data_IF_273905418439
#
_entry.id   IF_273905418439
#
_cell.length_a   1.000
_cell.length_b   1.000
_cell.length_c   1.000
_cell.angle_alpha   90.00
_cell.angle_beta   90.00
_cell.angle_gamma   90.00
#
_symmetry.space_group_name_H-M   'P 1'
#
loop_
_entity.id
_entity.type
_entity.pdbx_description
1 polymer ?
#
# COMPACT_ATOMS: atom_id res chain seq x y z
N UNK A 1 -7.30 8.58 4.51
CA UNK A 1 -6.85 8.06 3.37
C UNK A 1 -7.69 8.84 2.35
N UNK A 2 -7.66 8.25 0.83
CA UNK A 2 -9.06 8.84 -0.31
C UNK A 2 -9.66 6.81 -0.08
N UNK A 3 -10.53 6.59 -0.14
CA UNK A 3 -11.17 4.99 -0.34
C UNK A 3 -11.12 4.79 -1.80
N UNK A 4 -10.69 5.34 -2.77
CA UNK A 4 -10.82 4.71 -3.80
C UNK A 4 -9.39 5.06 -4.72
N UNK A 5 -8.14 5.28 -4.25
CA UNK A 5 -7.20 5.67 -4.98
C UNK A 5 -6.28 3.99 -4.88
N UNK A 6 -6.36 4.06 -6.15
CA UNK A 6 -5.63 2.15 -6.78
C UNK A 6 -4.31 2.54 -7.24
N UNK A 7 -3.45 1.77 -7.45
CA UNK A 7 -2.21 1.90 -8.14
C UNK A 7 -2.20 2.35 -9.98
N UNK A 8 -3.30 1.43 -10.29
CA UNK A 8 -3.74 1.37 -11.85
C UNK A 8 -4.57 2.26 -12.56
N UNK A 9 -5.81 1.74 -11.37
CA UNK A 9 -7.09 1.80 -12.24
C UNK A 9 -7.51 3.05 -11.33
N UNK A 10 -8.58 3.80 -12.01
CA UNK A 10 -9.42 5.08 -11.38
C UNK A 10 -10.60 4.49 -11.30
N UNK A 11 -11.04 4.91 -10.08
CA UNK A 11 -12.52 4.74 -9.47
C UNK A 11 -13.43 5.61 -9.02
N UNK A 12 -12.92 6.33 -7.86
CA UNK A 12 -13.61 7.65 -7.10
C UNK A 12 -12.61 8.50 -7.38
N UNK A 13 -11.12 8.73 -8.03
CA UNK A 13 -10.63 9.87 -8.66
C UNK A 13 -9.42 8.79 -9.09
N UNK A 14 -8.27 9.91 -9.22
CA UNK A 14 -7.41 9.35 -10.21
C UNK A 14 -6.12 8.36 -9.46
N UNK A 15 -6.29 7.29 -9.99
CA UNK A 15 -5.05 6.03 -9.72
C UNK A 15 -3.88 6.90 -9.56
N UNK A 16 -3.26 6.41 -8.52
CA UNK A 16 -1.47 6.63 -7.94
C UNK A 16 -0.81 6.83 -9.35
N UNK A 17 -0.56 5.86 -10.24
CA UNK A 17 0.10 6.60 -11.07
C UNK A 17 -0.41 7.74 -11.94
N UNK A 18 -1.52 7.64 -12.44
CA UNK A 18 -1.88 9.35 -13.02
C UNK A 18 -1.59 10.41 -11.69
N UNK A 19 -1.68 10.12 -10.74
CA UNK A 19 -1.09 11.84 -9.89
C UNK A 19 -0.16 11.78 -9.82
N UNK A 20 0.54 10.37 -9.33
CA UNK A 20 2.20 10.83 -9.26
C UNK A 20 2.89 12.33 -9.87
N UNK A 21 2.99 12.51 -11.14
CA UNK A 21 3.32 13.48 -12.01
C UNK A 21 3.06 14.79 -10.84
N UNK A 22 1.46 15.04 -10.50
CA UNK A 22 1.05 15.75 -10.11
C UNK A 22 1.44 16.06 -8.61
N UNK A 23 1.26 15.02 -8.00
CA UNK A 23 1.38 14.83 -6.82
C UNK A 23 2.84 14.67 -6.06
N UNK A 24 4.01 14.61 -6.46
CA UNK A 24 5.34 14.15 -6.18
C UNK A 24 6.24 14.26 -7.11
N UNK A 25 6.39 14.33 -8.38
CA UNK A 25 7.24 15.05 -9.56
C UNK A 25 7.23 16.45 -9.72
N UNK A 26 6.34 16.62 -9.66
CA UNK A 26 6.10 18.45 -10.07
C UNK A 26 5.94 19.51 -9.18
N UNK A 27 6.17 18.16 -7.33
CA UNK A 27 6.36 19.08 -6.24
C UNK A 27 7.82 19.83 -6.22
N UNK A 28 7.30 21.15 -5.32
CA UNK A 28 9.13 21.46 -5.13
C UNK A 28 9.28 21.45 -4.13
N UNK A 29 11.06 21.08 -4.39
CA UNK A 29 11.69 21.04 -3.20
C UNK A 29 11.56 19.29 -2.66
N UNK A 30 11.03 18.50 -3.28
CA UNK A 30 10.75 16.83 -3.23
C UNK A 30 11.78 16.12 -3.15
N UNK A 31 12.28 15.87 -2.33
CA UNK A 31 13.26 14.78 -2.13
C UNK A 31 13.03 12.95 -1.94
N UNK A 32 12.04 12.93 -1.30
CA UNK A 32 11.65 11.02 -0.80
C UNK A 32 10.23 11.15 -0.84
N UNK A 33 9.61 10.33 -1.71
CA UNK A 33 8.07 9.68 -1.49
C UNK A 33 7.98 8.45 -0.67
N UNK A 34 7.09 8.80 0.12
CA UNK A 34 6.71 7.17 0.52
C UNK A 34 5.72 6.97 0.56
N UNK A 35 5.55 5.66 -0.45
CA UNK A 35 4.65 4.92 -1.29
C UNK A 35 3.86 4.08 -0.02
N UNK A 36 2.08 3.94 0.26
CA UNK A 36 1.11 3.05 0.55
C UNK A 36 0.24 2.83 -0.31
N UNK A 37 0.06 1.94 -1.21
CA UNK A 37 -0.81 1.72 -2.34
C UNK A 37 -1.33 0.85 -2.24
N UNK A 38 -2.31 -0.40 -2.66
CA UNK A 38 -2.78 -1.73 -3.13
C UNK A 38 -3.93 -2.17 -2.45
N UNK A 39 -3.88 -1.60 -1.10
CA UNK A 39 -5.54 -1.80 -0.53
C UNK A 39 -6.83 -1.79 -1.16
N UNK A 40 -6.88 -0.80 -1.70
CA UNK A 40 -7.91 -0.81 -2.52
C UNK A 40 -8.09 -1.12 -3.71
N UNK A 41 -6.57 -1.93 -4.55
CA UNK A 41 -7.38 -2.51 -5.79
C UNK A 41 -7.48 -3.97 -5.49
N UNK A 42 -6.97 -4.46 -4.25
CA UNK A 42 -7.98 -6.10 -3.87
C UNK A 42 -9.06 -5.40 -2.83
N UNK A 43 -9.29 -4.69 -2.45
CA UNK A 43 -10.28 -4.49 -1.62
C UNK A 43 -11.59 -4.12 -2.16
N UNK A 44 -11.54 -2.97 -3.30
CA UNK A 44 -12.85 -2.70 -3.66
C UNK A 44 -13.47 -3.63 -4.90
N UNK A 45 -14.40 -3.68 -5.07
CA UNK A 45 -15.35 -4.18 -6.49
C UNK A 45 -14.52 -3.66 -7.77
N UNK A 46 -13.83 -4.32 -8.45
CA UNK A 46 -13.51 -3.79 -9.47
C UNK A 46 -14.90 -3.42 -10.80
N UNK A 47 -14.62 -1.97 -11.59
CA UNK A 47 -15.86 -1.77 -12.60
C UNK A 47 -16.19 -2.30 -13.49
N UNK A 48 -14.96 -3.43 -14.02
CA UNK A 48 -15.10 -4.06 -15.19
C UNK A 48 -14.79 -5.59 -14.67
N UNK A 49 -14.44 -6.46 -15.47
CA UNK A 49 -13.61 -8.06 -14.86
C UNK A 49 -12.18 -7.88 -14.80
N UNK A 50 -11.46 -7.30 -16.03
CA UNK A 50 -10.32 -6.76 -16.52
C UNK A 50 -9.78 -6.01 -15.13
N UNK A 51 -10.32 -4.97 -14.44
CA UNK A 51 -9.56 -4.47 -13.22
C UNK A 51 -9.07 -5.09 -11.86
N UNK A 52 -9.79 -6.58 -12.08
CA UNK A 52 -9.51 -7.44 -11.16
C UNK A 52 -8.19 -7.48 -10.74
N UNK A 53 -7.27 -6.96 -9.77
CA UNK A 53 -6.00 -7.37 -10.47
C UNK A 53 -5.05 -8.20 -9.82
N UNK A 54 -4.21 -8.76 -10.56
CA UNK A 54 -3.31 -9.94 -9.90
C UNK A 54 -1.83 -9.34 -9.66
N UNK A 55 -1.08 -10.24 -8.38
CA UNK A 55 -0.02 -9.77 -8.42
C UNK A 55 1.12 -9.47 -9.20
N UNK A 56 1.50 -9.89 -10.24
CA UNK A 56 2.21 -9.56 -11.33
C UNK A 56 1.83 -7.77 -12.13
N UNK A 57 0.41 -7.52 -12.56
CA UNK A 57 0.00 -6.39 -12.23
C UNK A 57 0.19 -4.83 -10.67
N UNK A 58 -0.11 -5.68 -10.07
CA UNK A 58 0.12 -4.66 -8.90
C UNK A 58 2.04 -4.38 -8.67
N UNK A 59 2.84 -5.46 -9.00
CA UNK A 59 3.89 -5.36 -9.07
C UNK A 59 4.51 -4.58 -9.73
N UNK A 60 3.91 -4.72 -11.17
CA UNK A 60 4.47 -4.21 -12.54
C UNK A 60 3.79 -2.64 -12.51
N UNK A 61 2.88 -1.93 -11.40
CA UNK A 61 2.00 -1.06 -11.08
C UNK A 61 3.17 0.09 -10.46
N UNK A 62 3.43 -0.71 -9.16
CA UNK A 62 4.76 -0.06 -7.99
C UNK A 62 5.64 0.06 -8.72
N UNK A 63 6.52 -0.41 -9.32
CA UNK A 63 7.78 -1.06 -10.23
C UNK A 63 7.55 0.50 -10.94
N UNK A 64 6.79 1.52 -11.46
CA UNK A 64 6.46 2.41 -12.15
C UNK A 64 6.81 3.76 -10.97
N UNK A 65 6.23 3.38 -9.87
CA UNK A 65 6.88 4.83 -9.45
C UNK A 65 8.13 4.82 -8.97
N UNK A 66 8.82 3.79 -8.73
CA UNK A 66 10.68 3.44 -8.92
C UNK A 66 10.81 4.06 -9.76
N UNK A 67 11.08 4.03 -11.10
CA UNK A 67 11.63 4.09 -12.22
C UNK A 67 11.38 5.48 -12.69
N UNK A 68 9.87 5.91 -12.00
CA UNK A 68 9.51 7.48 -12.49
C UNK A 68 10.14 8.33 -11.32
N UNK A 69 10.37 8.24 -9.83
CA UNK A 69 10.47 8.63 -9.16
C UNK A 69 11.85 9.03 -9.21
N UNK A 70 13.06 7.77 -9.29
CA UNK A 70 14.21 7.58 -9.66
C UNK A 70 14.64 8.39 -10.72
N UNK A 71 14.36 8.19 -11.55
CA UNK A 71 14.25 9.20 -12.86
C UNK A 71 14.93 10.83 -12.42
N UNK A 72 13.78 10.94 -11.35
CA UNK A 72 13.90 12.37 -10.90
C UNK A 72 14.86 13.01 -9.48
N UNK A 73 15.47 11.83 -9.48
CA UNK A 73 16.08 12.14 -8.30
C UNK A 73 15.87 11.85 -6.52
N UNK A 74 14.15 11.60 -6.77
CA UNK A 74 13.12 11.35 -5.52
C UNK A 74 13.65 10.11 -4.97
N UNK A 75 14.06 9.97 -4.03
CA UNK A 75 14.11 8.89 -3.20
C UNK A 75 12.52 8.00 -2.73
N UNK A 76 12.44 6.95 -3.90
CA UNK A 76 11.35 6.13 -3.67
C UNK A 76 11.08 5.24 -2.43
N UNK A 77 10.27 5.33 -1.33
CA UNK A 77 10.62 4.05 0.08
C UNK A 77 8.83 3.79 -0.71
N UNK A 78 8.28 2.59 -0.21
CA UNK A 78 7.44 1.27 -0.51
C UNK A 78 6.94 1.16 0.72
N UNK A 79 5.92 0.98 0.92
CA UNK A 79 4.70 0.44 2.25
C UNK A 79 4.37 -1.39 1.76
N UNK A 80 4.78 -2.06 2.88
CA UNK A 80 4.13 -3.22 2.25
C UNK A 80 2.34 -2.97 2.45
N UNK A 81 1.56 -3.88 2.03
CA UNK A 81 0.10 -4.11 2.21
C UNK A 81 -0.33 -4.47 3.53
N UNK A 82 -1.17 -3.56 4.65
CA UNK A 82 -1.72 -4.17 5.34
C UNK A 82 -2.92 -4.97 5.71
N UNK A 83 -2.91 -6.06 6.59
CA UNK A 83 -4.14 -6.97 6.96
C UNK A 83 -5.61 -6.10 6.90
N UNK A 84 -6.59 -6.71 6.04
CA UNK A 84 -7.76 -6.01 6.31
C UNK A 84 -8.98 -7.10 5.75
N UNK A 85 -8.63 -8.39 6.52
CA UNK A 85 -9.63 -9.27 7.06
C UNK A 85 -10.74 -9.03 8.02
N UNK A 86 -11.88 -9.08 7.60
CA UNK A 86 -13.42 -8.80 8.18
C UNK A 86 -13.55 -7.47 8.23
N UNK A 87 -13.11 -6.25 7.51
CA UNK A 87 -13.13 -5.24 6.92
C UNK A 87 -15.04 -5.13 6.87
N UNK A 88 -15.05 -3.79 7.14
CA UNK A 88 -16.66 -3.53 7.87
C UNK A 88 -17.38 -2.95 6.38
N UNK A 89 -16.95 -2.09 5.62
CA UNK A 89 -17.26 -1.30 4.56
C UNK A 89 -18.09 -2.37 3.71
N UNK A 90 -17.66 -3.35 3.08
CA UNK A 90 -17.36 -4.39 1.65
C UNK A 90 -17.27 -5.19 2.13
N UNK A 91 -18.91 -6.09 2.36
CA UNK A 91 -19.45 -7.72 2.54
C UNK A 91 -18.16 -8.23 0.84
N UNK A 92 -16.97 -9.40 1.45
CA UNK A 92 -16.78 -10.41 0.60
C UNK A 92 -15.23 -9.40 -0.17
N UNK A 93 -15.22 -8.07 0.53
CA UNK A 93 -13.71 -7.23 0.01
C UNK A 93 -12.67 -8.22 0.51
N UNK A 94 -12.53 -8.68 1.52
CA UNK A 94 -10.95 -9.95 1.34
C UNK A 94 -11.82 -11.25 1.48
N UNK A 95 -11.19 -12.10 0.49
CA UNK A 95 -11.17 -13.66 0.52
C UNK A 95 -9.76 -14.38 0.21
N UNK A 96 -9.84 -15.42 0.42
CA UNK A 96 -8.92 -16.50 0.42
C UNK A 96 -7.39 -15.86 -0.99
N UNK A 97 -8.84 -15.41 -1.99
CA UNK A 97 -7.87 -15.22 -3.39
C UNK A 97 -7.23 -13.86 -3.35
N UNK A 98 -7.76 -13.11 -2.53
CA UNK A 98 -7.24 -12.16 -2.54
C UNK A 98 -6.24 -11.64 -1.56
N UNK A 99 -6.08 -12.41 -0.28
CA UNK A 99 -5.20 -12.37 0.51
C UNK A 99 -3.75 -12.97 -0.32
N UNK A 100 -3.98 -13.97 -0.93
CA UNK A 100 -3.12 -14.58 -1.81
C UNK A 100 -2.42 -13.80 -2.30
N UNK A 101 -3.09 -12.97 -2.82
CA UNK A 101 -2.45 -11.44 -3.99
C UNK A 101 -1.33 -10.65 -2.93
N UNK A 102 -2.20 -10.34 -1.50
CA UNK A 102 -1.49 -9.42 -0.64
C UNK A 102 -0.05 -9.87 -0.27
N UNK A 103 -0.22 -11.13 -0.23
CA UNK A 103 0.89 -12.16 0.49
C UNK A 103 1.95 -11.96 -0.69
N UNK A 104 1.29 -12.01 -1.41
CA UNK A 104 2.66 -12.40 -3.22
C UNK A 104 3.40 -11.04 -3.44
N UNK A 105 2.42 -9.70 -3.11
CA UNK A 105 2.98 -8.45 -3.18
C UNK A 105 3.86 -8.09 -2.60
N UNK A 106 3.66 -8.36 -1.32
CA UNK A 106 4.27 -8.52 0.19
C UNK A 106 5.65 -9.52 0.39
N UNK A 107 5.50 -10.49 -0.30
CA UNK A 107 6.68 -11.27 0.17
C UNK A 107 7.64 -10.32 -0.86
N UNK A 108 7.10 -10.42 -2.53
CA UNK A 108 8.14 -9.16 -3.38
C UNK A 108 8.82 -8.40 -2.79
N UNK A 109 8.09 -7.22 -2.41
CA UNK A 109 8.52 -6.25 -1.53
C UNK A 109 9.40 -6.08 -0.74
N UNK A 110 9.54 -7.12 0.46
CA UNK A 110 10.72 -7.94 1.61
C UNK A 110 11.98 -8.22 0.56
N UNK A 111 11.84 -8.92 -0.60
CA UNK A 111 12.90 -8.66 -1.26
C UNK A 111 13.47 -8.45 -2.17
N UNK A 112 12.70 -7.47 -3.17
CA UNK A 112 12.94 -6.88 -4.03
C UNK A 112 14.16 -5.06 -3.70
N UNK A 113 15.10 -4.97 -4.39
CA UNK A 113 15.46 -3.89 -4.61
C UNK A 113 15.60 -2.77 -5.46
N UNK A 114 14.21 -2.97 -6.35
CA UNK A 114 13.39 -1.71 -7.62
C UNK A 114 13.52 -0.58 -6.56
N UNK A 115 13.34 -0.66 -5.26
CA UNK A 115 12.90 0.73 -4.45
C UNK A 115 13.88 1.23 -3.11
N UNK A 116 14.09 2.44 -3.13
CA UNK A 116 15.69 2.95 -1.86
C UNK A 116 15.36 2.26 -0.84
N UNK A 117 14.17 2.36 -0.51
CA UNK A 117 13.68 1.24 0.75
C UNK A 117 12.12 0.74 0.61
N UNK A 118 11.93 -0.15 1.74
CA UNK A 118 10.22 -0.69 1.83
C UNK A 118 10.61 -0.73 3.51
N UNK A 119 9.54 -0.34 3.74
CA UNK A 119 8.89 -0.02 5.62
C UNK A 119 7.82 -1.33 5.29
N UNK A 120 7.97 -2.05 6.61
CA UNK A 120 7.01 -3.32 6.65
C UNK A 120 5.94 -3.06 7.17
N UNK A 121 5.21 -2.05 6.94
CA UNK A 121 3.64 -2.00 7.33
C UNK A 121 2.48 -3.25 8.02
N UNK A 122 2.70 -4.30 7.44
CA UNK A 122 2.09 -5.29 7.43
C UNK A 122 2.78 -6.07 8.60
N UNK A 123 3.77 -6.14 9.18
CA UNK A 123 4.54 -6.56 9.93
C UNK A 123 4.28 -5.42 11.34
N UNK A 124 4.45 -4.30 11.45
CA UNK A 124 3.92 -3.53 12.21
C UNK A 124 2.45 -3.44 13.00
N UNK A 125 1.60 -4.32 11.67
CA UNK A 125 0.65 -4.00 12.05
C UNK A 125 -0.44 -4.99 12.43
N UNK A 126 -0.16 -6.40 11.89
CA UNK A 126 -0.73 -7.76 12.38
C UNK A 126 -0.57 -7.90 13.54
N UNK A 127 -1.78 -8.75 13.68
CA UNK A 127 -2.17 -9.69 14.89
C UNK A 127 -0.93 -11.10 14.28
N UNK A 128 0.18 -11.45 15.36
CA UNK A 128 1.05 -12.53 15.05
C UNK A 128 0.10 -13.78 15.56
N UNK A 129 -0.85 -13.47 15.45
CA UNK A 129 -1.31 -14.77 16.44
C UNK A 129 -2.85 -15.28 15.22
N UNK A 130 -3.27 -14.32 14.50
CA UNK A 130 -4.14 -13.80 13.39
C UNK A 130 -3.40 -12.53 11.92
N UNK A 131 -2.42 -13.42 11.24
CA UNK A 131 -1.69 -12.26 9.97
C UNK A 131 -2.34 -11.57 9.43
N UNK A 132 -3.93 -12.23 8.98
CA UNK A 132 -4.66 -11.32 8.10
C UNK A 132 -5.72 -10.48 8.50
N UNK A 133 -5.44 -10.58 9.67
CA UNK A 133 -6.00 -9.17 10.80
C UNK A 133 -5.31 -8.27 11.27
N UNK A 134 -5.76 -7.03 11.64
CA UNK A 134 -4.68 -6.36 12.30
C UNK A 134 -4.80 -6.18 13.96
N UNK A 135 -3.84 -6.23 14.80
CA UNK A 135 -4.15 -6.53 15.98
C UNK A 135 -5.06 -5.76 16.82
N UNK A 136 -5.99 -5.82 17.74
CA UNK A 136 -6.67 -5.28 17.81
C UNK A 136 -6.39 -3.80 18.73
N UNK A 137 -5.33 -3.67 19.71
CA UNK A 137 -4.69 -2.52 19.71
C UNK A 137 -4.66 -1.00 19.12
N UNK A 138 -4.12 -1.57 17.48
CA UNK A 138 -3.77 -0.91 16.52
C UNK A 138 -5.22 -0.89 15.56
N UNK A 139 -6.37 -1.74 15.37
CA UNK A 139 -7.48 -1.40 14.80
C UNK A 139 -8.29 -0.03 15.08
N UNK A 140 -8.97 0.52 14.57
CA UNK A 140 -10.28 1.44 14.83
C UNK A 140 -11.02 1.02 15.46
N UNK A 141 -11.14 -0.47 14.70
CA UNK A 141 -12.71 -0.75 15.18
C UNK A 141 -13.74 -1.17 13.62
N UNK A 142 -12.66 -0.92 12.47
CA UNK A 142 -13.11 -1.46 11.18
C UNK A 142 -12.62 -2.30 10.14
N UNK A 143 -11.81 -3.07 11.00
CA UNK A 143 -10.88 -3.98 10.60
C UNK A 143 -9.92 -3.37 9.25
N UNK A 144 -9.69 -1.88 8.53
CA UNK A 144 -9.39 -1.80 7.70
C UNK A 144 -8.25 -0.90 8.06
N UNK A 145 -8.48 0.53 9.02
CA UNK A 145 -8.02 1.67 8.97
C UNK A 145 -7.73 1.46 10.76
N UNK A 146 -6.04 1.98 10.49
CA UNK A 146 -5.57 2.20 11.67
C UNK A 146 -6.00 2.81 12.78
N UNK A 147 -6.12 2.96 14.42
CA UNK A 147 -6.40 3.82 15.20
C UNK A 147 -5.36 4.92 15.32
N UNK A 148 -4.99 5.65 16.44
CA UNK A 148 -4.10 6.58 16.50
C UNK A 148 -2.69 5.97 16.61
N UNK A 149 -3.32 4.26 17.91
CA UNK A 149 -1.92 3.77 18.16
C UNK A 149 -0.94 2.93 17.13
N UNK A 150 -2.34 2.18 15.92
CA UNK A 150 -1.64 1.83 14.94
C UNK A 150 -0.94 2.77 14.17
N UNK A 151 -1.71 3.96 13.52
CA UNK A 151 -0.49 4.97 13.44
C UNK A 151 0.53 5.43 13.70
N UNK A 152 0.28 5.63 15.15
CA UNK A 152 1.84 5.46 15.54
C UNK A 152 3.01 4.40 15.65
N UNK A 153 2.48 2.93 15.59
CA UNK A 153 3.07 2.03 15.21
C UNK A 153 3.81 1.76 13.91
N UNK A 154 3.02 2.46 13.25
CA UNK A 154 3.49 3.09 11.31
C UNK A 154 4.15 3.72 11.34
N UNK A 155 4.35 4.97 12.34
CA UNK A 155 5.64 6.07 12.26
C UNK A 155 6.52 5.40 13.01
N UNK A 156 6.90 5.03 13.81
CA UNK A 156 8.01 4.29 14.48
C UNK A 156 8.62 3.28 13.58
N UNK A 157 7.92 2.77 12.65
CA UNK A 157 8.53 1.29 11.57
C UNK A 157 9.16 2.37 10.93
N UNK A 158 9.49 3.23 10.62
CA UNK A 158 10.26 4.38 9.24
C UNK A 158 11.43 4.35 9.90
N UNK A 159 12.18 3.83 9.61
CA UNK A 159 14.06 4.22 10.07
C UNK A 159 14.03 5.59 9.66
N UNK A 160 14.81 6.14 10.45
CA UNK A 160 14.74 7.81 10.01
C UNK A 160 15.93 8.15 9.07
N UNK A 161 17.03 7.19 9.49
CA UNK A 161 18.22 7.75 9.05
C UNK A 161 17.93 7.34 6.91
N UNK A 162 16.30 6.80 6.68
CA UNK A 162 16.36 7.14 5.18
C UNK A 162 16.08 8.40 4.58
N UNK A 163 16.14 9.48 5.82
CA UNK A 163 16.19 10.56 5.20
C UNK A 163 16.98 11.76 5.69
N UNK A 164 18.06 10.94 6.18
CA UNK A 164 19.84 11.17 6.14
C UNK A 164 20.31 11.86 4.59
#
# INVERSE_FOLDING_TARGET
GLGGNRIMHDIRGDSGLRRFDRDVLAQPGVTHTVIMLGTNDLRNRPGKIEEEVTAPQMIAGLKQFAVRGQAHGIKVILATLTPFENETFLPGAWNPKREAVRQAVNEWLRKTDDFDAIVDFDRALRDPDHPTSMLPIYDCGDHLHPSDRGYRAMGDAIDLKLFE
#
